data_IF_719669875706
#
_entry.id   IF_719669875706
#
_cell.length_a   1.000
_cell.length_b   1.000
_cell.length_c   1.000
_cell.angle_alpha   90.00
_cell.angle_beta   90.00
_cell.angle_gamma   90.00
#
_symmetry.space_group_name_H-M   'P 1'
#
loop_
_entity.id
_entity.type
_entity.pdbx_description
1 polymer ?
#
# COMPACT_ATOMS: atom_id res chain seq x y z
N UNK A 1 7.86 28.73 34.50
CA UNK A 1 8.63 27.74 33.95
C UNK A 1 8.24 26.46 33.52
N UNK A 2 6.75 26.17 34.72
CA UNK A 2 5.97 24.86 35.18
C UNK A 2 4.71 24.81 34.10
N UNK A 3 5.02 26.14 33.70
CA UNK A 3 3.09 25.74 32.46
C UNK A 3 4.14 25.48 31.12
N UNK A 4 5.37 26.17 30.62
CA UNK A 4 6.09 25.60 29.76
C UNK A 4 6.17 24.02 29.65
N UNK A 5 6.53 23.14 30.42
CA UNK A 5 6.57 21.86 30.39
C UNK A 5 5.52 21.56 30.18
N UNK A 6 3.91 21.71 30.23
CA UNK A 6 2.32 20.96 29.65
C UNK A 6 2.54 21.75 28.48
N UNK A 7 2.53 23.08 27.33
CA UNK A 7 2.61 22.80 26.59
C UNK A 7 3.43 21.93 25.26
N UNK A 8 4.57 21.43 26.03
CA UNK A 8 5.70 20.57 25.05
C UNK A 8 4.78 18.91 25.33
N UNK A 9 4.17 18.54 25.73
CA UNK A 9 3.98 17.40 26.12
C UNK A 9 2.50 16.80 25.32
N UNK A 10 1.86 18.26 24.43
CA UNK A 10 0.53 18.47 24.26
C UNK A 10 0.92 17.87 22.65
N UNK A 11 2.26 18.26 21.94
CA UNK A 11 2.60 17.93 20.91
C UNK A 11 3.29 17.23 20.40
N UNK A 12 3.32 15.74 21.30
CA UNK A 12 4.33 14.76 21.26
C UNK A 12 3.25 14.15 20.77
N UNK A 13 1.57 13.92 21.02
CA UNK A 13 0.79 12.64 20.39
C UNK A 13 0.51 12.37 19.18
N UNK A 14 0.66 13.51 18.33
CA UNK A 14 0.02 13.97 17.12
C UNK A 14 1.21 13.20 16.44
N UNK A 15 2.49 12.94 16.41
CA UNK A 15 3.60 11.70 16.02
C UNK A 15 3.54 10.81 15.61
N UNK A 16 2.96 10.10 16.43
CA UNK A 16 3.01 8.33 16.85
C UNK A 16 2.05 7.71 15.97
N UNK A 17 1.17 8.30 15.30
CA UNK A 17 0.23 7.09 14.62
C UNK A 17 0.78 7.50 12.21
N UNK A 18 1.38 8.48 11.99
CA UNK A 18 2.17 7.93 11.69
C UNK A 18 3.56 7.54 11.12
N UNK A 19 4.37 7.79 12.47
CA UNK A 19 5.47 6.45 12.79
C UNK A 19 5.13 5.52 12.85
N UNK A 20 3.71 5.26 13.27
CA UNK A 20 2.99 3.45 13.38
C UNK A 20 2.86 2.75 12.05
N UNK A 21 2.11 3.76 11.17
CA UNK A 21 2.05 3.34 9.84
C UNK A 21 2.84 2.90 8.89
N UNK A 22 4.03 3.85 8.65
CA UNK A 22 4.57 3.45 8.26
C UNK A 22 5.90 2.66 8.91
N UNK A 23 6.18 2.31 10.11
CA UNK A 23 6.76 1.14 10.57
C UNK A 23 5.71 0.01 10.06
N UNK A 24 4.96 -0.02 10.00
CA UNK A 24 3.94 -1.40 9.37
C UNK A 24 4.11 -1.66 8.07
N UNK A 25 4.42 -0.26 6.97
CA UNK A 25 4.91 -1.00 5.73
C UNK A 25 6.33 -1.25 5.24
N UNK A 26 7.05 -0.57 6.26
CA UNK A 26 8.46 -0.92 6.28
C UNK A 26 8.67 -2.60 6.31
N UNK A 27 7.88 -2.94 7.97
CA UNK A 27 7.72 -4.24 7.96
C UNK A 27 7.43 -5.65 7.07
N UNK A 28 6.19 -5.14 6.54
CA UNK A 28 5.36 -5.87 5.18
C UNK A 28 6.86 -6.18 3.94
N UNK A 29 7.46 -4.64 3.85
CA UNK A 29 8.67 -5.08 2.89
C UNK A 29 9.40 -5.90 3.38
N UNK A 30 10.28 -5.65 4.59
CA UNK A 30 11.33 -6.75 4.96
C UNK A 30 10.64 -8.06 5.29
N UNK A 31 9.84 -8.17 5.29
CA UNK A 31 8.70 -9.51 5.71
C UNK A 31 9.02 -10.33 3.99
N UNK A 32 8.71 -9.60 2.97
CA UNK A 32 8.36 -9.69 1.68
C UNK A 32 9.59 -10.22 1.10
N UNK A 33 10.86 -9.03 1.17
CA UNK A 33 12.54 -9.35 0.71
C UNK A 33 12.69 -10.78 1.50
N UNK A 34 12.63 -10.78 2.88
CA UNK A 34 13.12 -12.37 3.29
C UNK A 34 12.03 -13.85 2.80
N UNK A 35 10.62 -13.41 2.47
CA UNK A 35 10.21 -13.99 1.74
C UNK A 35 10.57 -14.83 -0.15
N UNK A 36 11.00 -13.88 -0.40
CA UNK A 36 11.57 -13.47 -1.69
C UNK A 36 13.35 -14.52 -1.66
N UNK A 37 14.09 -14.13 -0.40
CA UNK A 37 15.40 -15.11 -0.35
C UNK A 37 15.19 -16.46 0.33
N UNK A 38 14.11 -16.63 0.45
CA UNK A 38 13.95 -18.27 0.79
C UNK A 38 13.52 -18.96 -0.88
N UNK A 39 13.81 -18.11 -1.77
CA UNK A 39 13.83 -19.35 -3.19
C UNK A 39 12.51 -20.05 -3.46
N UNK A 40 11.54 -20.35 -2.27
CA UNK A 40 10.44 -20.76 -2.51
C UNK A 40 9.32 -20.40 -2.74
N UNK A 41 8.18 -20.76 -3.50
CA UNK A 41 7.09 -20.09 -3.69
C UNK A 41 6.73 -18.10 -3.98
N UNK A 42 8.04 -18.18 -4.57
CA UNK A 42 7.80 -16.59 -4.79
C UNK A 42 6.32 -16.14 -5.29
N UNK A 43 5.75 -16.28 -6.09
CA UNK A 43 4.93 -15.74 -6.61
C UNK A 43 3.65 -15.94 -5.39
N UNK A 44 3.35 -16.51 -4.30
CA UNK A 44 2.89 -16.59 -3.33
C UNK A 44 3.19 -15.64 -2.36
N UNK A 45 4.54 -15.53 -1.89
CA UNK A 45 5.02 -14.22 -1.60
C UNK A 45 4.89 -12.95 -1.76
N UNK A 46 4.26 -12.95 -3.56
CA UNK A 46 4.33 -11.47 -4.32
C UNK A 46 2.46 -11.41 -4.23
N UNK A 47 1.73 -12.43 -4.20
CA UNK A 47 0.52 -12.52 -3.88
C UNK A 47 0.45 -12.09 -2.74
N UNK A 48 0.89 -12.59 -1.24
CA UNK A 48 0.59 -12.37 -0.30
C UNK A 48 0.85 -11.15 0.03
N UNK A 49 2.29 -10.39 -0.34
CA UNK A 49 2.82 -8.70 -0.25
C UNK A 49 1.81 -8.02 -0.75
N UNK A 50 1.12 -8.70 -1.69
CA UNK A 50 0.26 -7.81 -2.09
C UNK A 50 -0.99 -7.63 -1.57
N UNK A 51 -1.73 -8.32 -1.14
CA UNK A 51 -2.74 -8.44 -0.45
C UNK A 51 -2.45 -7.72 0.89
N UNK A 52 -1.79 -7.63 1.87
CA UNK A 52 -1.08 -7.13 2.81
C UNK A 52 -1.01 -5.80 2.23
N UNK A 53 -0.56 -4.88 1.45
CA UNK A 53 -0.38 -3.83 1.21
C UNK A 53 -1.95 -3.20 0.61
N UNK A 54 -2.67 -4.05 0.13
CA UNK A 54 -4.41 -3.25 0.02
C UNK A 54 -4.95 -3.43 0.90
N UNK A 55 -4.31 -4.46 2.59
CA UNK A 55 -5.27 -4.05 3.45
C UNK A 55 -4.71 -2.54 4.66
N UNK A 56 -3.66 -2.80 4.27
CA UNK A 56 -2.94 -1.50 4.95
C UNK A 56 -3.82 -0.50 4.29
N UNK A 57 -3.54 -0.09 3.21
CA UNK A 57 -3.94 1.41 2.27
C UNK A 57 -5.65 1.32 2.98
N UNK A 58 -6.00 0.21 3.05
CA UNK A 58 -7.53 0.44 3.35
C UNK A 58 -7.90 0.69 5.04
N UNK A 59 -6.99 0.01 6.06
CA UNK A 59 -6.96 0.55 7.09
C UNK A 59 -6.03 2.30 7.39
N UNK A 60 -5.43 2.40 6.61
CA UNK A 60 -4.80 3.94 6.62
C UNK A 60 -5.66 4.86 5.84
N UNK A 61 -6.52 4.30 5.11
CA UNK A 61 -7.58 5.43 4.89
C UNK A 61 -8.64 5.52 5.42
N UNK A 62 -9.06 4.39 6.43
CA UNK A 62 -10.14 4.48 7.43
C UNK A 62 -10.01 5.61 8.24
N UNK A 63 -8.80 5.31 8.94
CA UNK A 63 -7.90 6.07 10.02
C UNK A 63 -8.09 7.91 9.49
N UNK A 64 -7.38 8.03 8.26
CA UNK A 64 -7.33 9.22 7.66
C UNK A 64 -8.75 9.76 7.44
N UNK A 65 -9.82 9.15 7.02
CA UNK A 65 -11.15 9.61 7.09
C UNK A 65 -11.77 9.87 8.32
N UNK A 66 -11.35 9.56 9.32
CA UNK A 66 -11.75 9.25 10.82
C UNK A 66 -10.99 10.99 11.38
N UNK A 67 -9.83 10.69 11.24
CA UNK A 67 -9.17 11.81 11.91
C UNK A 67 -9.02 13.61 11.10
N UNK A 68 -9.37 13.85 9.77
CA UNK A 68 -9.80 14.69 9.47
C UNK A 68 -11.09 15.94 9.29
N UNK A 69 -10.68 16.87 9.21
CA UNK A 69 -12.19 17.88 9.27
C UNK A 69 -12.51 17.23 7.94
N UNK A 70 -14.43 17.89 7.87
CA UNK A 70 -15.25 17.22 7.00
C UNK A 70 -14.86 18.14 5.44
N UNK A 71 -14.05 18.74 5.36
CA UNK A 71 -13.48 19.43 4.15
C UNK A 71 -12.66 18.40 3.40
N UNK A 72 -11.51 18.34 4.17
CA UNK A 72 -10.63 17.22 4.02
C UNK A 72 -11.02 16.22 3.83
N UNK A 73 -11.63 16.07 4.43
CA UNK A 73 -12.36 14.01 4.36
C UNK A 73 -13.22 14.05 2.63
N UNK A 74 -13.78 15.13 2.71
CA UNK A 74 -14.19 14.93 1.41
C UNK A 74 -13.19 15.27 0.19
N UNK A 75 -12.13 15.95 0.15
CA UNK A 75 -11.60 16.61 -0.82
C UNK A 75 -11.00 14.68 -0.92
N UNK A 76 -9.70 14.10 -0.05
CA UNK A 76 -9.29 12.66 0.28
C UNK A 76 -10.53 12.07 -0.56
N UNK A 77 -11.66 11.85 -0.03
CA UNK A 77 -12.29 10.70 -0.52
C UNK A 77 -12.56 11.01 -2.72
N UNK A 78 -12.55 12.18 -2.60
CA UNK A 78 -12.54 12.66 -4.04
C UNK A 78 -11.30 12.16 -5.08
N UNK A 79 -10.18 12.43 -4.44
CA UNK A 79 -9.01 12.04 -4.61
C UNK A 79 -8.36 10.36 -4.66
N UNK A 80 -9.61 9.60 -3.98
CA UNK A 80 -9.38 8.35 -4.01
C UNK A 80 -10.37 7.68 -4.88
N UNK A 81 -10.95 8.27 -5.16
CA UNK A 81 -12.13 7.45 -6.70
C UNK A 81 -11.15 8.03 -7.41
N UNK A 82 -10.65 9.36 -7.81
CA UNK A 82 -10.30 9.33 -9.15
C UNK A 82 -8.92 8.43 -8.91
N UNK A 83 -8.26 8.11 -8.19
CA UNK A 83 -6.83 7.06 -8.00
C UNK A 83 -7.58 5.33 -7.90
N UNK A 84 -8.39 5.10 -7.59
CA UNK A 84 -9.67 4.01 -7.65
C UNK A 84 -9.49 3.47 -8.99
N UNK A 85 -10.00 4.25 -9.82
CA UNK A 85 -10.23 4.55 -11.16
C UNK A 85 -9.02 4.41 -12.28
N UNK A 86 -7.94 5.11 -11.98
CA UNK A 86 -6.57 4.91 -12.39
C UNK A 86 -6.17 3.33 -11.87
N UNK A 87 -5.77 3.33 -11.02
CA UNK A 87 -5.91 1.68 -10.45
C UNK A 87 -6.67 0.93 -11.30
N UNK A 88 -7.59 0.85 -11.53
CA UNK A 88 -8.42 -0.45 -12.12
C UNK A 88 -8.27 -0.37 -13.75
N UNK A 89 -8.19 1.01 -14.36
CA UNK A 89 -7.38 0.65 -15.66
C UNK A 89 -5.93 0.39 -15.70
N UNK A 90 -5.09 0.50 -14.88
CA UNK A 90 -3.48 0.21 -14.88
C UNK A 90 -3.37 -1.11 -14.62
N UNK A 91 -4.35 -1.87 -13.46
CA UNK A 91 -4.45 -3.08 -13.23
C UNK A 91 -4.97 -3.70 -14.60
N UNK A 92 -6.36 -3.81 -15.40
CA UNK A 92 -6.94 -4.29 -16.60
C UNK A 92 -5.85 -4.12 -17.40
N UNK A 93 -4.56 -3.14 -18.14
CA UNK A 93 -3.58 -3.21 -18.52
C UNK A 93 -2.81 -4.03 -18.59
N UNK A 94 -2.44 -4.25 -17.00
CA UNK A 94 -1.36 -5.69 -16.27
C UNK A 94 -1.58 -7.11 -16.79
N UNK A 95 -3.43 -7.48 -16.58
CA UNK A 95 -3.73 -8.36 -17.35
C UNK A 95 -4.02 -8.73 -18.59
N UNK A 96 -4.44 -7.53 -18.81
CA UNK A 96 -4.59 -8.19 -20.39
C UNK A 96 -3.14 -8.31 -21.34
N UNK A 97 -1.97 -7.82 -20.75
CA UNK A 97 -0.59 -7.93 -20.95
C UNK A 97 -0.25 -9.46 -20.86
N UNK A 98 -0.16 -10.03 -19.24
CA UNK A 98 -0.48 -11.00 -18.96
C UNK A 98 -1.27 -12.19 -19.74
N UNK A 99 -1.97 -12.37 -20.22
CA UNK A 99 -2.80 -13.28 -20.56
C UNK A 99 -2.36 -13.60 -22.20
N UNK A 100 -1.59 -11.89 -22.62
CA UNK A 100 -1.06 -12.58 -24.13
C UNK A 100 0.02 -13.07 -24.12
N UNK A 101 0.97 -13.04 -23.32
CA UNK A 101 1.59 -14.04 -22.38
C UNK A 101 2.17 -15.26 -22.42
N UNK A 102 0.72 -14.93 -21.42
CA UNK A 102 0.61 -16.94 -21.03
C UNK A 102 0.14 -17.78 -22.21
N UNK A 103 -0.55 -17.12 -23.46
CA UNK A 103 -0.18 -17.92 -24.66
C UNK A 103 1.12 -18.13 -25.42
N UNK A 104 1.87 -17.51 -25.47
CA UNK A 104 3.31 -17.54 -25.79
C UNK A 104 4.32 -18.11 -25.19
N UNK A 105 4.25 -18.49 -23.72
CA UNK A 105 5.18 -19.00 -22.39
C UNK A 105 4.27 -20.33 -22.19
N UNK A 106 5.26 -21.25 -21.89
CA UNK A 106 4.36 -22.39 -21.28
C UNK A 106 4.23 -22.51 -19.65
N UNK A 107 5.01 -21.83 -19.09
CA UNK A 107 5.10 -21.48 -17.16
C UNK A 107 4.07 -20.70 -16.91
N UNK A 108 4.16 -19.58 -17.12
CA UNK A 108 3.03 -18.61 -16.98
C UNK A 108 3.44 -17.78 -15.21
N UNK A 109 3.86 -18.39 -14.51
CA UNK A 109 3.86 -17.89 -13.23
C UNK A 109 5.05 -16.88 -12.75
N UNK A 110 5.94 -16.75 -13.72
CA UNK A 110 6.90 -15.19 -13.60
C UNK A 110 6.25 -14.23 -14.38
N UNK A 111 5.12 -14.44 -15.19
CA UNK A 111 4.38 -13.39 -15.69
C UNK A 111 3.04 -12.74 -14.65
N UNK A 112 2.51 -13.82 -13.69
CA UNK A 112 1.82 -14.10 -12.74
C UNK A 112 2.59 -12.84 -11.49
N UNK A 113 4.13 -13.05 -11.37
CA UNK A 113 4.28 -13.09 -10.34
C UNK A 113 4.99 -11.21 -10.67
N UNK A 114 5.01 -11.35 -11.44
CA UNK A 114 5.48 -10.03 -12.23
C UNK A 114 4.33 -9.24 -12.15
N UNK A 115 3.38 -9.05 -12.52
CA UNK A 115 1.76 -8.57 -12.78
C UNK A 115 1.96 -8.53 -11.13
N UNK A 116 1.97 -9.17 -10.37
CA UNK A 116 1.21 -9.55 -8.94
C UNK A 116 2.59 -7.83 -8.46
N UNK A 117 3.18 -8.27 -8.73
CA UNK A 117 4.85 -7.30 -7.85
C UNK A 117 4.24 -5.58 -8.51
N UNK A 118 4.52 -5.42 -9.85
CA UNK A 118 3.81 -4.19 -10.20
C UNK A 118 2.38 -3.72 -9.67
N UNK A 119 1.01 -4.18 -9.65
CA UNK A 119 0.39 -4.30 -8.66
C UNK A 119 0.30 -3.64 -7.27
N UNK A 120 1.49 -4.84 -6.88
CA UNK A 120 1.95 -4.14 -5.43
C UNK A 120 2.27 -3.21 -5.00
N UNK A 121 3.57 -2.66 -6.33
CA UNK A 121 3.89 -1.54 -6.32
C UNK A 121 3.24 -0.14 -6.60
N UNK A 122 2.01 -0.17 -7.21
CA UNK A 122 1.11 0.69 -7.59
C UNK A 122 0.54 1.26 -6.20
N UNK A 123 0.24 0.22 -5.27
CA UNK A 123 -0.62 0.46 -3.74
C UNK A 123 0.53 0.81 -3.18
N UNK A 124 1.41 0.42 -2.94
CA UNK A 124 2.66 0.80 -1.85
C UNK A 124 2.89 2.37 -2.47
N UNK A 125 2.58 3.22 -3.50
CA UNK A 125 3.38 4.08 -4.39
C UNK A 125 1.51 5.21 -3.00
N UNK A 126 0.63 4.62 -3.66
CA UNK A 126 -0.34 5.07 -2.98
C UNK A 126 -0.69 5.35 -1.25
N UNK A 127 0.22 4.15 -0.58
CA UNK A 127 0.59 4.21 0.90
C UNK A 127 1.45 5.41 1.16
N UNK A 128 2.59 5.31 0.37
CA UNK A 128 3.68 5.99 0.50
C UNK A 128 2.94 7.80 0.67
N UNK A 129 2.45 7.60 -0.08
CA UNK A 129 1.74 9.32 -0.46
C UNK A 129 1.00 9.41 0.94
N UNK A 130 0.25 8.63 1.41
CA UNK A 130 -0.73 8.86 2.84
C UNK A 130 -0.37 8.85 3.91
N UNK A 131 1.06 8.39 3.94
CA UNK A 131 1.85 7.87 5.38
C UNK A 131 2.20 9.51 5.74
#
# INVERSE_FOLDING_TARGET
MRNLILILLVFLCSNAYSQTSQAALDSLESNYQQCLGSSQRMYDCAVNYYRQLDSLLNNTLKQLYSSLDKDRQQQLQQEQVVWEEKKEEYFKKIDERVEKMHKRTMEGLDDDMISTDNKAAYIKQRLTALL
#
